data_IF_996993489471
#
_entry.id   IF_996993489471
#
_cell.length_a   1.000
_cell.length_b   1.000
_cell.length_c   1.000
_cell.angle_alpha   90.00
_cell.angle_beta   90.00
_cell.angle_gamma   90.00
#
_symmetry.space_group_name_H-M   'P 1'
#
loop_
_entity.id
_entity.type
_entity.pdbx_description
1 polymer ?
#
# COMPACT_ATOMS: atom_id res chain seq x y z
N UNK A 1 -17.51 37.44 -45.37
CA UNK A 1 -16.82 36.20 -45.16
C UNK A 1 -17.51 35.16 -43.84
N UNK A 2 -18.41 34.89 -43.98
CA UNK A 2 -19.78 33.99 -42.99
C UNK A 2 -19.37 33.02 -42.53
N UNK A 3 -19.57 33.21 -41.47
CA UNK A 3 -18.76 31.78 -40.69
C UNK A 3 -19.53 30.41 -41.17
N UNK A 4 -19.22 29.04 -41.65
CA UNK A 4 -20.08 27.71 -41.79
C UNK A 4 -20.95 27.74 -40.50
N UNK A 5 -21.95 27.41 -40.45
CA UNK A 5 -23.32 27.12 -40.01
C UNK A 5 -22.71 25.43 -39.31
N UNK A 6 -23.22 25.30 -37.81
CA UNK A 6 -22.80 24.35 -37.04
C UNK A 6 -23.33 22.90 -37.85
N UNK A 7 -22.63 21.97 -38.09
CA UNK A 7 -22.88 20.59 -38.71
C UNK A 7 -24.00 20.27 -37.37
N UNK A 8 -25.52 20.21 -37.58
CA UNK A 8 -25.85 19.28 -36.58
C UNK A 8 -25.77 17.45 -36.80
N UNK A 9 -24.61 17.42 -35.89
CA UNK A 9 -24.25 15.89 -35.06
C UNK A 9 -25.44 15.19 -34.75
N UNK A 10 -25.84 13.87 -35.28
CA UNK A 10 -27.21 13.02 -35.26
C UNK A 10 -26.96 12.78 -33.19
N UNK A 11 -28.27 13.26 -32.76
CA UNK A 11 -27.96 12.62 -31.31
C UNK A 11 -27.94 10.98 -31.33
N UNK A 12 -26.46 10.65 -30.70
CA UNK A 12 -26.30 9.49 -30.50
C UNK A 12 -27.46 8.66 -29.50
N UNK A 13 -28.07 7.80 -29.81
CA UNK A 13 -28.87 7.14 -28.88
C UNK A 13 -28.61 6.34 -27.88
N UNK A 14 -28.66 6.57 -26.25
CA UNK A 14 -28.47 6.26 -25.39
C UNK A 14 -27.77 4.83 -25.42
N UNK A 15 -26.99 3.73 -25.63
CA UNK A 15 -26.93 3.11 -25.11
C UNK A 15 -27.37 2.13 -24.03
N UNK A 16 -28.03 1.11 -23.93
CA UNK A 16 -28.44 0.24 -22.90
C UNK A 16 -27.60 -0.48 -22.30
N UNK A 17 -27.48 0.17 -20.90
CA UNK A 17 -26.28 -0.49 -19.78
C UNK A 17 -26.83 -2.20 -19.51
N UNK A 18 -26.16 -3.10 -20.30
CA UNK A 18 -26.39 -4.40 -19.87
C UNK A 18 -25.87 -4.16 -18.14
N UNK A 19 -25.45 -5.46 -17.54
CA UNK A 19 -25.53 -5.93 -15.85
C UNK A 19 -24.21 -5.94 -15.90
N UNK A 20 -23.55 -6.19 -16.92
CA UNK A 20 -22.14 -6.43 -16.81
C UNK A 20 -21.32 -4.90 -17.30
N UNK A 21 -21.81 -4.05 -17.86
CA UNK A 21 -21.67 -2.84 -18.19
C UNK A 21 -21.65 -1.95 -16.77
N UNK A 22 -22.63 -2.31 -15.87
CA UNK A 22 -22.85 -1.67 -14.58
C UNK A 22 -21.99 -2.37 -13.51
N UNK A 23 -20.93 -3.55 -13.68
CA UNK A 23 -20.37 -4.07 -12.57
C UNK A 23 -18.87 -3.72 -13.22
N UNK A 24 -18.55 -3.49 -14.36
CA UNK A 24 -17.20 -3.08 -15.26
C UNK A 24 -16.36 -4.57 -15.34
N UNK A 25 -15.06 -3.91 -14.92
CA UNK A 25 -13.84 -5.09 -15.01
C UNK A 25 -14.32 -6.19 -13.69
N UNK A 26 -15.02 -6.11 -13.12
CA UNK A 26 -15.24 -6.83 -11.48
C UNK A 26 -16.41 -7.79 -12.31
N UNK A 27 -17.32 -7.44 -13.34
CA UNK A 27 -18.44 -8.42 -13.75
C UNK A 27 -17.33 -10.34 -13.55
N UNK A 28 -16.17 -10.50 -14.37
CA UNK A 28 -15.77 -11.68 -14.59
C UNK A 28 -15.62 -12.23 -12.97
N UNK A 29 -15.41 -11.52 -12.33
CA UNK A 29 -15.08 -12.27 -10.89
C UNK A 29 -16.07 -12.66 -10.39
N UNK A 30 -17.02 -11.56 -10.67
CA UNK A 30 -19.00 -12.24 -9.89
C UNK A 30 -19.27 -12.82 -10.65
N UNK A 31 -19.00 -13.43 -12.05
CA UNK A 31 -19.59 -14.26 -13.09
C UNK A 31 -19.25 -15.27 -12.57
N UNK A 32 -17.87 -15.72 -12.51
CA UNK A 32 -16.57 -17.02 -11.59
C UNK A 32 -17.37 -17.50 -10.68
N UNK A 33 -17.91 -16.15 -9.27
CA UNK A 33 -17.54 -16.77 -8.58
C UNK A 33 -19.20 -17.26 -7.78
N UNK A 34 -19.99 -16.58 -8.79
CA UNK A 34 -21.61 -17.08 -9.32
C UNK A 34 -21.39 -17.91 -9.48
N UNK A 35 -20.44 -18.79 -10.64
CA UNK A 35 -20.55 -20.58 -10.91
C UNK A 35 -19.91 -20.98 -10.09
N UNK A 36 -19.06 -20.83 -9.33
CA UNK A 36 -18.44 -21.49 -8.33
C UNK A 36 -19.70 -21.98 -7.00
N UNK A 37 -19.73 -20.83 -6.55
CA UNK A 37 -20.83 -21.11 -5.56
C UNK A 37 -22.34 -21.66 -6.32
N UNK A 38 -22.83 -21.26 -7.15
CA UNK A 38 -23.87 -22.41 -8.10
C UNK A 38 -23.25 -24.25 -7.81
N UNK A 39 -22.30 -24.16 -8.37
CA UNK A 39 -20.97 -25.49 -8.04
C UNK A 39 -21.02 -26.56 -6.84
N UNK A 40 -21.15 -25.43 -5.44
CA UNK A 40 -20.84 -25.96 -4.86
C UNK A 40 -22.13 -25.77 -3.58
N UNK A 41 -23.17 -25.37 -4.28
CA UNK A 41 -24.79 -25.41 -4.13
C UNK A 41 -25.30 -26.88 -4.36
N UNK A 42 -24.94 -27.01 -5.46
CA UNK A 42 -25.40 -28.91 -5.54
C UNK A 42 -24.92 -29.67 -4.96
N UNK A 43 -23.70 -29.78 -4.18
CA UNK A 43 -22.88 -31.01 -3.44
C UNK A 43 -23.45 -31.01 -2.53
N UNK A 44 -24.62 -29.91 -1.80
CA UNK A 44 -25.66 -30.20 -0.76
C UNK A 44 -26.82 -31.03 -1.16
N UNK A 45 -27.07 -31.13 -2.18
CA UNK A 45 -27.97 -31.66 -2.37
C UNK A 45 -28.22 -33.72 -2.24
N UNK A 46 -27.01 -34.15 -2.06
CA UNK A 46 -26.99 -35.28 -0.61
C UNK A 46 -27.16 -35.28 0.19
N UNK A 47 -26.50 -34.38 1.16
CA UNK A 47 -26.74 -34.14 2.52
C UNK A 47 -27.80 -33.75 2.69
N UNK A 48 -29.14 -33.16 1.94
CA UNK A 48 -30.36 -32.87 2.32
C UNK A 48 -30.91 -33.97 2.01
N UNK A 49 -31.04 -34.87 1.26
CA UNK A 49 -31.66 -35.21 1.22
C UNK A 49 -31.39 -37.29 2.29
N UNK A 50 -30.37 -36.91 2.34
CA UNK A 50 -29.87 -38.18 3.77
C UNK A 50 -30.72 -37.64 4.98
N UNK A 51 -30.63 -36.22 5.40
CA UNK A 51 -31.28 -35.93 6.46
C UNK A 51 -32.69 -35.17 6.44
N UNK A 52 -33.75 -35.81 5.63
CA UNK A 52 -34.67 -34.92 5.00
C UNK A 52 -35.77 -35.53 6.17
N UNK A 53 -36.65 -35.02 6.79
CA UNK A 53 -37.56 -35.88 7.86
C UNK A 53 -38.60 -36.15 7.03
N UNK A 54 -39.13 -37.77 7.19
CA UNK A 54 -40.41 -38.47 6.73
C UNK A 54 -41.19 -37.72 6.62
N UNK A 55 -42.00 -37.01 5.89
CA UNK A 55 -43.50 -36.28 5.57
C UNK A 55 -43.28 -35.25 4.90
N UNK A 56 -42.01 -34.86 4.48
CA UNK A 56 -42.26 -33.28 3.64
C UNK A 56 -41.63 -33.75 2.15
N UNK A 57 -42.16 -33.30 1.05
CA UNK A 57 -41.90 -33.77 -0.03
C UNK A 57 -41.10 -33.59 -0.68
N UNK A 58 -40.03 -34.02 -1.06
CA UNK A 58 -38.99 -34.07 -1.74
C UNK A 58 -38.80 -32.76 -2.97
N UNK A 59 -39.86 -32.44 -3.67
CA UNK A 59 -40.30 -31.82 -4.58
C UNK A 59 -40.03 -30.44 -3.87
N UNK A 60 -40.86 -29.76 -2.53
CA UNK A 60 -40.41 -28.47 -2.03
C UNK A 60 -38.91 -28.19 -1.22
N UNK A 61 -38.75 -29.20 -0.55
CA UNK A 61 -36.92 -28.98 0.41
C UNK A 61 -36.12 -29.35 -0.77
N UNK A 62 -35.99 -29.57 -1.58
CA UNK A 62 -34.53 -29.41 -2.20
C UNK A 62 -34.51 -28.15 -3.01
N UNK A 63 -35.63 -27.20 -4.04
CA UNK A 63 -34.98 -25.86 -3.95
C UNK A 63 -34.60 -24.97 -3.34
N UNK A 64 -35.68 -25.33 -2.13
CA UNK A 64 -35.40 -24.22 -0.67
C UNK A 64 -34.27 -24.47 -0.51
N UNK A 65 -33.76 -25.31 0.05
CA UNK A 65 -32.22 -26.02 0.58
C UNK A 65 -31.06 -25.39 -0.22
N UNK A 66 -31.23 -26.06 -1.63
CA UNK A 66 -30.54 -25.46 -2.45
C UNK A 66 -30.31 -23.50 -2.76
N UNK A 67 -31.70 -23.12 -2.99
CA UNK A 67 -31.71 -21.62 -2.70
C UNK A 67 -30.85 -21.10 -1.55
N UNK A 68 -31.51 -21.77 -0.33
CA UNK A 68 -30.61 -21.16 1.20
C UNK A 68 -28.80 -21.47 0.84
N UNK A 69 -28.77 -22.65 0.56
CA UNK A 69 -27.07 -22.78 0.60
C UNK A 69 -26.63 -21.84 -0.26
N UNK A 70 -27.05 -21.24 -1.65
CA UNK A 70 -26.83 -20.60 -2.50
C UNK A 70 -26.09 -18.97 -1.73
N UNK A 71 -27.99 -18.48 -1.10
CA UNK A 71 -27.78 -17.64 -0.82
C UNK A 71 -26.49 -17.27 0.35
N UNK A 72 -26.63 -18.26 1.80
CA UNK A 72 -25.64 -18.38 2.26
C UNK A 72 -24.24 -18.26 1.81
N UNK A 73 -23.65 -18.46 0.51
CA UNK A 73 -22.60 -18.80 0.26
C UNK A 73 -22.14 -17.55 -0.56
N UNK A 74 -23.26 -17.29 -1.02
CA UNK A 74 -23.03 -16.05 -1.89
C UNK A 74 -22.69 -14.71 -0.84
N UNK A 75 -23.73 -14.67 0.58
CA UNK A 75 -23.36 -13.87 1.27
C UNK A 75 -21.82 -13.79 2.04
N UNK A 76 -21.48 -14.71 2.50
CA UNK A 76 -20.17 -14.52 3.12
C UNK A 76 -19.24 -14.55 1.71
N UNK A 77 -18.75 -14.92 0.78
CA UNK A 77 -18.37 -14.47 -0.32
C UNK A 77 -18.31 -13.06 -0.43
N UNK A 78 -19.39 -12.31 -0.28
CA UNK A 78 -19.98 -11.01 -0.92
C UNK A 78 -18.91 -10.57 0.36
N UNK A 79 -19.30 -10.29 1.59
CA UNK A 79 -18.60 -10.04 2.81
C UNK A 79 -17.15 -10.21 2.86
N UNK A 80 -16.49 -11.36 2.29
CA UNK A 80 -15.44 -11.60 2.48
C UNK A 80 -14.20 -10.17 1.24
N UNK A 81 -15.05 -10.50 -0.05
CA UNK A 81 -14.64 -9.57 -0.42
C UNK A 81 -14.59 -8.32 -0.67
N UNK A 82 -15.84 -7.60 0.04
CA UNK A 82 -15.97 -6.10 0.63
C UNK A 82 -14.87 -5.44 1.06
N UNK A 83 -14.45 -5.85 2.24
CA UNK A 83 -13.23 -5.26 2.51
C UNK A 83 -11.82 -5.16 2.00
N UNK A 84 -11.73 -6.26 0.85
CA UNK A 84 -11.02 -6.59 -0.08
C UNK A 84 -10.96 -5.89 -1.43
N UNK A 85 -12.21 -5.51 -1.76
CA UNK A 85 -12.35 -4.61 -2.91
C UNK A 85 -11.97 -2.99 -2.84
N UNK A 86 -11.75 -2.39 -1.93
CA UNK A 86 -11.34 -1.03 -1.20
C UNK A 86 -9.81 -1.22 -1.66
N UNK A 87 -9.04 -2.14 -1.62
CA UNK A 87 -7.81 -2.36 -1.66
C UNK A 87 -6.98 -3.04 -3.18
N UNK A 88 -7.91 -3.39 -3.34
CA UNK A 88 -7.66 -4.05 -4.80
C UNK A 88 -8.07 -3.18 -6.28
N UNK A 89 -9.22 -2.13 -5.75
CA UNK A 89 -8.96 -1.30 -6.67
C UNK A 89 -8.19 -0.06 -6.94
N UNK A 90 -8.05 -0.26 -5.86
CA UNK A 90 -6.35 1.09 -5.98
C UNK A 90 -4.99 0.29 -6.63
N UNK A 91 -5.27 -1.43 -6.47
CA UNK A 91 -3.99 -1.97 -7.63
C UNK A 91 -4.40 -2.73 -8.94
N UNK A 92 -5.37 -2.98 -9.01
CA UNK A 92 -5.71 -3.62 -9.89
C UNK A 92 -6.30 -2.50 -11.46
N UNK A 93 -7.00 -1.89 -11.40
CA UNK A 93 -7.50 -0.73 -12.10
C UNK A 93 -7.43 1.01 -12.34
N UNK A 94 -6.35 0.93 -12.12
CA UNK A 94 -5.90 2.70 -12.11
C UNK A 94 -6.72 3.42 -13.48
N UNK A 95 -7.72 4.17 -13.09
CA UNK A 95 -8.84 4.52 -14.35
C UNK A 95 -7.75 5.55 -14.88
N UNK A 96 -7.49 5.88 -16.38
CA UNK A 96 -6.56 6.18 -16.90
C UNK A 96 -7.42 7.90 -17.51
N UNK A 97 -8.14 7.80 -16.71
CA UNK A 97 -8.69 9.29 -16.78
C UNK A 97 -8.73 10.11 -15.28
N UNK A 98 -7.74 9.67 -14.41
CA UNK A 98 -7.74 9.93 -13.54
C UNK A 98 -6.29 9.68 -12.41
N UNK A 99 -5.11 9.33 -13.53
CA UNK A 99 -3.99 9.11 -13.25
C UNK A 99 -3.64 10.22 -13.91
N UNK A 100 -3.27 11.41 -13.32
CA UNK A 100 -2.36 12.36 -13.78
C UNK A 100 -1.45 11.69 -14.35
N UNK A 101 -0.56 12.00 -14.93
CA UNK A 101 0.62 11.67 -15.85
C UNK A 101 1.78 12.65 -14.84
N UNK A 102 2.09 11.76 -13.49
CA UNK A 102 2.66 11.60 -12.56
C UNK A 102 4.16 11.51 -13.82
N UNK A 103 5.10 12.34 -13.44
CA UNK A 103 5.90 12.62 -14.49
C UNK A 103 7.04 11.18 -13.74
N UNK A 104 7.17 10.12 -14.57
CA UNK A 104 7.35 8.42 -13.99
C UNK A 104 8.90 8.59 -14.43
N UNK A 105 9.78 8.36 -13.23
CA UNK A 105 10.94 8.48 -13.45
C UNK A 105 11.74 7.45 -14.34
N UNK A 106 11.17 7.17 -15.78
CA UNK A 106 11.48 6.16 -16.07
C UNK A 106 12.62 6.45 -16.99
N UNK A 107 13.01 7.41 -17.20
CA UNK A 107 14.74 7.12 -17.76
C UNK A 107 15.79 7.21 -16.15
N UNK A 108 15.57 7.31 -15.35
CA UNK A 108 16.59 6.89 -14.25
C UNK A 108 16.14 5.63 -13.86
N UNK A 109 14.71 5.23 -13.54
CA UNK A 109 14.94 3.87 -13.58
C UNK A 109 15.52 2.79 -14.41
N UNK A 110 15.44 3.18 -15.41
CA UNK A 110 15.97 2.44 -17.13
C UNK A 110 17.26 2.34 -16.96
N UNK A 111 17.84 3.41 -16.42
CA UNK A 111 19.59 3.58 -15.96
C UNK A 111 19.93 2.74 -14.77
N UNK A 112 18.98 2.55 -13.42
CA UNK A 112 18.79 1.53 -12.58
C UNK A 112 19.40 0.22 -12.67
N UNK A 113 18.01 0.25 -13.80
CA UNK A 113 17.79 -1.30 -14.37
C UNK A 113 18.87 -1.98 -15.55
N UNK A 114 19.94 -0.74 -15.66
CA UNK A 114 21.25 -0.99 -16.48
C UNK A 114 22.46 -0.99 -15.69
N UNK A 115 22.06 -1.13 -14.53
CA UNK A 115 23.08 -1.10 -13.42
C UNK A 115 24.42 0.22 -13.46
N UNK A 116 23.40 1.61 -14.44
CA UNK A 116 24.22 2.50 -14.53
C UNK A 116 24.01 3.88 -13.57
N UNK A 117 24.62 3.40 -12.32
CA UNK A 117 23.79 3.73 -10.98
C UNK A 117 24.83 5.15 -11.03
N UNK A 118 25.85 5.62 -11.85
CA UNK A 118 26.11 7.34 -11.25
C UNK A 118 25.47 8.21 -12.51
N UNK A 119 24.84 7.77 -13.40
CA UNK A 119 23.97 8.27 -14.60
C UNK A 119 22.92 8.20 -13.65
N UNK A 120 22.06 7.37 -13.05
CA UNK A 120 20.94 7.60 -12.81
C UNK A 120 20.51 8.71 -11.45
N UNK A 121 21.80 8.45 -10.73
CA UNK A 121 22.19 9.55 -9.22
C UNK A 121 22.25 11.12 -10.10
N UNK A 122 23.45 11.17 -11.49
CA UNK A 122 22.85 12.71 -11.77
C UNK A 122 21.79 12.82 -12.55
N UNK A 123 21.15 12.15 -12.82
CA UNK A 123 19.81 12.97 -13.57
C UNK A 123 19.57 12.85 -12.00
N UNK A 124 18.71 12.21 -11.28
CA UNK A 124 17.86 12.84 -10.25
C UNK A 124 18.84 13.34 -9.31
N UNK A 125 20.33 14.04 -8.91
CA UNK A 125 20.75 15.17 -8.82
C UNK A 125 20.38 16.86 -9.71
N UNK A 126 20.65 16.29 -10.72
CA UNK A 126 19.83 17.54 -11.62
C UNK A 126 18.34 18.19 -11.27
N UNK A 127 17.35 16.75 -11.34
CA UNK A 127 16.06 16.94 -11.23
C UNK A 127 15.99 17.47 -9.79
N UNK A 128 16.62 17.17 -8.31
CA UNK A 128 16.40 17.72 -7.09
C UNK A 128 17.16 18.81 -7.11
N UNK A 129 17.43 19.43 -7.94
CA UNK A 129 18.91 21.22 -8.03
C UNK A 129 17.49 21.76 -8.86
N UNK A 130 16.51 21.25 -9.85
CA UNK A 130 15.85 22.11 -11.26
C UNK A 130 14.34 21.81 -10.13
N UNK A 131 13.65 21.21 -8.94
CA UNK A 131 12.75 21.46 -8.21
C UNK A 131 13.13 21.21 -7.07
N UNK A 132 13.57 21.95 -6.17
CA UNK A 132 13.82 21.43 -4.81
C UNK A 132 12.64 21.72 -3.75
N UNK A 133 11.03 20.94 -4.12
CA UNK A 133 10.28 20.90 -3.29
C UNK A 133 10.19 19.47 -4.04
N UNK A 134 10.47 18.52 -5.03
CA UNK A 134 9.94 17.38 -5.44
C UNK A 134 10.50 16.53 -3.99
N UNK A 135 9.73 15.91 -3.40
CA UNK A 135 10.19 15.17 -2.36
C UNK A 135 10.44 13.66 -3.12
N UNK A 136 10.01 13.03 -3.61
CA UNK A 136 9.88 11.81 -4.45
C UNK A 136 11.12 11.28 -5.12
N UNK A 137 11.76 13.11 -5.98
CA UNK A 137 13.06 12.55 -6.58
C UNK A 137 14.28 12.17 -5.55
N UNK A 138 13.89 13.16 -4.66
CA UNK A 138 14.77 12.91 -3.40
C UNK A 138 14.84 11.78 -2.48
N UNK A 139 13.87 11.08 -2.10
CA UNK A 139 13.46 9.82 -1.70
C UNK A 139 14.37 8.88 -2.55
N UNK A 140 13.94 8.99 -3.76
CA UNK A 140 14.83 8.04 -4.73
C UNK A 140 15.98 7.99 -4.64
N UNK A 141 16.30 9.12 -4.55
CA UNK A 141 17.92 9.25 -4.46
C UNK A 141 18.25 8.93 -3.83
N UNK A 142 18.19 9.06 -2.43
CA UNK A 142 18.39 8.61 -1.11
C UNK A 142 18.68 7.08 -0.82
N UNK A 143 17.25 6.69 -1.62
CA UNK A 143 17.56 5.26 -1.50
C UNK A 143 18.72 4.47 -2.47
N UNK A 144 18.85 5.17 -3.63
CA UNK A 144 20.13 4.58 -4.55
C UNK A 144 21.05 4.85 -3.68
N UNK A 145 21.32 5.80 -3.16
CA UNK A 145 22.72 6.09 -2.05
C UNK A 145 22.99 5.20 -0.87
N UNK A 146 21.80 5.05 0.14
CA UNK A 146 21.34 4.26 1.11
C UNK A 146 21.88 2.98 0.22
N UNK A 147 21.48 2.00 -0.93
CA UNK A 147 21.89 0.96 -1.21
C UNK A 147 22.96 0.53 -2.35
N UNK A 148 23.09 0.63 -3.26
CA UNK A 148 24.22 -0.02 -4.17
C UNK A 148 25.24 1.23 -4.93
N UNK A 149 24.76 2.29 -4.30
CA UNK A 149 25.98 3.76 -4.11
C UNK A 149 27.04 3.78 -2.86
N UNK A 150 26.00 3.06 -1.59
CA UNK A 150 26.85 3.14 -0.46
C UNK A 150 27.07 4.60 0.18
N UNK A 151 26.56 5.19 -0.11
CA UNK A 151 27.53 6.59 0.75
C UNK A 151 25.41 7.12 1.63
N UNK A 152 25.64 6.59 2.51
CA UNK A 152 24.53 6.41 3.65
C UNK A 152 24.24 7.57 4.22
N UNK A 153 25.78 8.31 4.30
CA UNK A 153 25.60 9.57 4.94
C UNK A 153 24.72 11.07 4.37
N UNK A 154 24.96 10.64 2.63
CA UNK A 154 24.31 11.67 1.43
C UNK A 154 23.02 11.27 1.57
N UNK A 155 22.08 9.67 1.81
CA UNK A 155 21.05 9.37 1.68
C UNK A 155 20.47 9.64 3.01
N UNK A 156 20.90 10.16 4.00
CA UNK A 156 20.46 10.85 5.19
C UNK A 156 20.19 12.29 5.24
N UNK A 157 21.24 13.15 4.60
CA UNK A 157 20.93 14.37 3.95
C UNK A 157 19.77 14.68 3.34
N UNK A 158 19.47 13.70 2.27
CA UNK A 158 18.33 14.47 1.34
C UNK A 158 16.80 14.07 2.11
N UNK A 159 16.81 12.43 3.04
CA UNK A 159 15.85 12.46 3.81
C UNK A 159 15.62 13.25 4.12
N UNK A 160 16.66 13.90 5.43
CA UNK A 160 16.30 15.16 6.26
C UNK A 160 15.59 16.64 5.51
N UNK A 161 16.49 16.78 4.05
CA UNK A 161 15.72 18.19 3.35
C UNK A 161 14.11 17.21 3.03
N UNK A 162 13.59 16.30 2.81
CA UNK A 162 12.67 15.80 2.37
C UNK A 162 11.30 16.08 3.83
N UNK A 163 12.36 16.02 4.53
CA UNK A 163 11.57 16.60 6.58
C UNK A 163 11.25 17.52 6.35
N UNK A 164 11.77 18.54 5.91
CA UNK A 164 11.89 19.94 5.66
C UNK A 164 10.89 20.56 4.76
N UNK A 165 10.10 19.77 3.68
CA UNK A 165 9.50 20.59 2.70
C UNK A 165 8.01 20.20 3.49
N UNK A 166 7.48 21.59 3.62
CA UNK A 166 5.83 22.06 4.33
C UNK A 166 4.86 21.01 3.07
N UNK A 167 3.91 20.73 4.21
CA UNK A 167 2.57 20.03 3.67
C UNK A 167 3.34 18.52 3.45
N UNK A 168 4.46 18.18 4.00
CA UNK A 168 4.35 16.38 3.40
C UNK A 168 3.31 15.76 4.05
N UNK A 169 2.84 14.74 2.77
CA UNK A 169 1.54 13.82 3.44
C UNK A 169 2.03 12.65 4.39
N UNK A 170 1.30 12.89 5.53
CA UNK A 170 1.79 11.75 6.79
C UNK A 170 2.39 10.34 6.45
N UNK A 171 1.59 9.82 5.44
CA UNK A 171 2.55 8.89 4.91
C UNK A 171 4.05 8.61 4.41
N UNK A 172 3.81 9.84 3.90
CA UNK A 172 5.60 9.77 3.12
C UNK A 172 6.30 10.48 4.54
N UNK A 173 5.71 11.18 5.33
CA UNK A 173 6.61 12.01 6.80
C UNK A 173 7.06 10.38 7.46
N UNK A 174 6.18 9.58 8.08
CA UNK A 174 6.42 8.47 8.42
C UNK A 174 7.26 7.89 7.39
N UNK A 175 7.03 7.15 6.58
CA UNK A 175 7.88 6.71 5.94
C UNK A 175 9.49 6.92 5.72
N UNK A 176 9.87 8.50 5.12
CA UNK A 176 10.64 9.35 5.31
C UNK A 176 11.82 9.20 6.62
N UNK A 177 11.16 9.64 7.90
CA UNK A 177 11.27 9.41 9.64
C UNK A 177 11.58 7.86 9.89
N UNK A 178 10.89 6.89 9.23
CA UNK A 178 11.40 5.30 9.58
C UNK A 178 12.44 4.96 8.81
N UNK A 179 12.88 5.39 7.88
CA UNK A 179 13.92 4.96 6.89
C UNK A 179 15.35 5.72 6.91
N UNK A 180 15.07 7.06 7.64
CA UNK A 180 16.31 8.24 8.36
C UNK A 180 16.79 7.21 9.94
N UNK A 181 15.49 6.55 10.31
CA UNK A 181 15.96 5.41 11.47
C UNK A 181 16.75 4.70 11.36
N UNK A 182 15.96 3.87 9.79
CA UNK A 182 16.77 2.83 9.74
C UNK A 182 18.58 3.05 9.39
N UNK A 183 19.01 3.92 8.75
CA UNK A 183 19.99 4.36 8.02
C UNK A 183 20.70 4.74 9.54
N UNK A 184 20.36 5.49 10.64
CA UNK A 184 21.03 5.55 11.54
C UNK A 184 20.84 4.35 12.54
N UNK A 185 20.47 3.02 12.41
CA UNK A 185 20.46 1.74 13.22
C UNK A 185 21.47 1.46 12.61
N UNK A 186 21.35 1.25 10.76
CA UNK A 186 22.55 0.61 10.41
C UNK A 186 23.81 1.37 10.34
N UNK A 187 24.05 1.78 8.83
CA UNK A 187 24.93 1.77 8.32
C UNK A 187 25.90 3.18 8.77
N UNK A 188 25.21 3.87 9.63
CA UNK A 188 25.85 4.99 10.18
C UNK A 188 25.72 4.90 11.51
N UNK A 189 25.46 4.15 11.91
CA UNK A 189 25.54 3.06 13.68
C UNK A 189 25.72 4.74 14.35
N UNK A 190 24.78 5.41 14.37
CA UNK A 190 24.17 7.15 15.34
C UNK A 190 22.85 6.18 15.76
N UNK A 191 22.98 5.29 17.02
CA UNK A 191 21.81 5.22 17.70
C UNK A 191 21.08 5.84 18.14
N UNK A 192 21.42 7.31 18.71
CA UNK A 192 21.01 8.00 19.53
C UNK A 192 20.05 8.71 18.85
N UNK A 193 20.83 8.82 17.80
CA UNK A 193 19.97 9.75 16.29
C UNK A 193 18.37 9.14 16.03
N UNK A 194 19.01 8.05 15.80
CA UNK A 194 17.78 6.55 15.41
C UNK A 194 16.75 6.77 16.22
N UNK A 195 17.07 7.03 17.86
CA UNK A 195 15.97 7.40 18.82
C UNK A 195 15.28 8.38 19.10
N UNK A 196 15.53 9.45 18.84
CA UNK A 196 15.29 11.04 18.32
C UNK A 196 14.56 10.95 17.46
N UNK A 197 14.59 10.35 16.06
CA UNK A 197 13.56 10.35 14.92
C UNK A 197 12.33 9.63 15.20
N UNK A 198 12.66 8.51 16.04
CA UNK A 198 11.90 7.84 16.23
C UNK A 198 10.53 8.34 17.58
N UNK A 199 11.10 8.96 18.44
CA UNK A 199 10.30 9.88 19.55
C UNK A 199 9.68 10.64 18.52
N UNK A 200 10.47 11.82 17.86
CA UNK A 200 9.43 12.67 16.77
C UNK A 200 8.31 12.03 16.20
N UNK A 201 8.25 11.00 15.38
CA UNK A 201 7.44 10.16 14.57
C UNK A 201 6.28 9.94 15.69
N UNK A 202 6.27 9.18 16.78
CA UNK A 202 5.66 8.88 18.11
C UNK A 202 5.08 9.83 18.14
N UNK A 203 5.63 10.93 18.78
CA UNK A 203 4.56 12.07 19.02
C UNK A 203 3.79 12.93 18.29
N UNK A 204 4.50 13.05 16.60
CA UNK A 204 3.88 13.64 15.57
C UNK A 204 2.62 12.85 15.55
N UNK A 205 2.97 11.28 15.81
CA UNK A 205 1.82 10.46 15.11
C UNK A 205 1.13 9.27 15.83
N UNK A 206 0.51 9.68 17.21
CA UNK A 206 0.42 8.68 18.52
C UNK A 206 -0.60 7.60 18.33
N UNK A 207 -1.45 7.84 17.14
CA UNK A 207 -2.43 6.97 17.29
C UNK A 207 -2.06 6.15 15.68
N UNK A 208 -1.03 6.46 14.95
CA UNK A 208 -0.33 5.65 13.89
C UNK A 208 -0.57 4.41 14.00
N UNK A 209 -1.11 3.39 13.09
CA UNK A 209 -0.98 1.80 13.00
C UNK A 209 0.69 1.17 13.26
N UNK A 210 1.64 2.10 13.30
CA UNK A 210 2.88 2.05 13.25
C UNK A 210 3.46 2.43 15.14
N UNK A 211 2.32 2.87 15.76
CA UNK A 211 3.25 3.39 17.30
C UNK A 211 3.12 2.39 18.06
N UNK A 212 2.54 1.38 18.01
CA UNK A 212 2.77 0.68 18.78
C UNK A 212 4.35 -0.08 18.36
N UNK A 213 4.62 -0.18 16.85
CA UNK A 213 6.46 -0.58 16.97
C UNK A 213 7.09 0.03 16.80
N UNK A 214 6.87 1.71 16.83
CA UNK A 214 7.45 2.71 17.37
C UNK A 214 7.91 2.49 18.64
N UNK A 215 7.17 2.31 19.46
CA UNK A 215 6.90 2.38 21.16
C UNK A 215 7.95 0.69 21.51
N UNK A 216 7.92 0.17 20.95
CA UNK A 216 8.82 -1.40 20.78
C UNK A 216 10.24 -1.12 20.64
N UNK A 217 10.34 0.05 19.61
CA UNK A 217 11.77 -0.20 18.88
C UNK A 217 12.71 0.97 19.73
N UNK A 218 11.80 1.79 20.29
CA UNK A 218 12.42 2.98 21.74
C UNK A 218 12.89 2.35 22.87
N UNK A 219 11.78 1.26 23.45
CA UNK A 219 11.80 0.48 24.14
C UNK A 219 13.42 -0.61 24.19
N UNK A 220 13.54 -1.29 23.13
CA UNK A 220 14.82 -1.90 22.87
C UNK A 220 15.82 -1.08 22.68
N UNK A 221 15.90 -0.01 22.08
CA UNK A 221 16.86 1.01 21.54
C UNK A 221 17.82 1.16 22.98
N UNK A 222 16.45 1.83 23.77
CA UNK A 222 17.06 2.30 25.42
C UNK A 222 17.74 1.45 26.22
N UNK A 223 16.82 0.21 26.30
CA UNK A 223 17.90 -1.23 26.88
C UNK A 223 19.01 -1.31 26.16
N UNK A 224 19.35 -1.51 25.10
CA UNK A 224 20.50 -1.90 24.36
C UNK A 224 21.68 -0.68 24.47
N UNK A 225 21.51 0.58 24.52
CA UNK A 225 22.28 1.75 24.11
C UNK A 225 22.35 2.85 25.15
N UNK A 226 21.59 2.82 26.24
CA UNK A 226 21.63 4.35 27.47
C UNK A 226 21.65 2.94 28.72
N UNK A 227 23.38 3.17 28.92
CA UNK A 227 23.78 2.88 29.89
C UNK A 227 23.19 3.03 31.54
N UNK A 228 22.77 1.66 31.59
CA UNK A 228 22.21 2.35 33.19
C UNK A 228 22.62 2.68 34.30
N UNK A 229 21.97 4.49 34.27
CA UNK A 229 23.22 5.53 35.21
C UNK A 229 23.05 5.06 37.05
N UNK A 230 22.58 3.96 36.77
CA UNK A 230 21.95 3.39 38.52
C UNK A 230 23.25 2.21 38.73
N UNK A 231 23.96 2.08 37.24
CA UNK A 231 24.97 0.78 37.23
C UNK A 231 25.76 1.41 38.30
N UNK A 232 26.24 1.54 38.93
CA UNK A 232 27.83 1.89 40.19
C UNK A 232 28.63 0.54 39.41
N UNK A 233 29.84 1.34 39.11
CA UNK A 233 31.01 0.97 38.61
C UNK A 233 31.36 -0.33 39.48
N UNK A 234 30.91 -1.58 39.49
CA UNK A 234 31.45 -2.62 40.61
C UNK A 234 33.24 -1.97 40.61
N UNK A 235 33.17 -1.24 41.36
CA UNK A 235 34.73 -1.17 41.81
C UNK A 235 35.48 -2.51 42.44
N UNK A 236 35.82 -3.15 41.23
CA UNK A 236 36.64 -4.22 41.54
C UNK A 236 38.19 -3.83 41.82
N UNK A 237 38.34 -3.86 43.51
CA UNK A 237 39.47 -3.26 43.66
C UNK A 237 39.78 -4.88 44.44
N UNK A 238 40.19 -5.33 43.53
CA UNK A 238 40.78 -6.99 44.02
C UNK A 238 42.05 -7.06 43.95
N UNK A 239 43.44 -6.82 43.87
CA UNK A 239 44.53 -7.38 44.04
C UNK A 239 45.17 -8.81 43.25
#
# INVERSE_FOLDING_TARGET
MAPPAPSSRPRRRPYPRTLGDRLGPDAAHVYKAAGWTGFGSLMAIPVVVYHMPPGIPAVLALPLAVGLCWALMFSVAYLLIRPGVGVARFYLAPTGASTPYEDQFSLEEALVMQERLPEALALYEARIAADPADARARVRAAELYAGPAGDPRRAAELLRDVQRIPGLPSGQELYVGNRLADLYLGPLATPARALVELRRLLDRYPDSRLAPQLRAAIAKLKAEHVPDPRAEPVSGSGI
#
